data_IF_335535319173
#
_entry.id   IF_335535319173
#
_cell.length_a   1.000
_cell.length_b   1.000
_cell.length_c   1.000
_cell.angle_alpha   90.00
_cell.angle_beta   90.00
_cell.angle_gamma   90.00
#
_symmetry.space_group_name_H-M   'P 1'
#
loop_
_entity.id
_entity.type
_entity.pdbx_description
1 polymer ?
#
# COMPACT_ATOMS: atom_id res chain seq x y z
N UNK A 1 -25.53 -1.68 -2.61
CA UNK A 1 -24.98 -1.32 -2.57
C UNK A 1 -23.84 -2.87 -2.71
N UNK A 2 -23.10 -3.17 -3.23
CA UNK A 2 -22.52 -4.69 -3.74
C UNK A 2 -21.18 -4.25 -2.36
N UNK A 3 -21.37 -5.56 -1.96
CA UNK A 3 -20.52 -5.71 -1.11
C UNK A 3 -18.56 -5.80 -1.58
N UNK A 4 -17.94 -4.92 -1.10
CA UNK A 4 -16.44 -4.61 -1.35
C UNK A 4 -15.90 -5.82 -1.07
N UNK A 5 -16.16 -6.44 -0.16
CA UNK A 5 -15.74 -7.68 0.34
C UNK A 5 -16.39 -8.97 0.17
N UNK A 6 -15.98 -10.64 -0.09
CA UNK A 6 -16.03 -11.58 -0.22
C UNK A 6 -16.12 -12.59 0.61
N UNK A 7 -16.42 -13.58 1.13
CA UNK A 7 -16.11 -15.05 1.87
C UNK A 7 -14.55 -15.19 1.10
N UNK A 8 -13.61 -15.65 2.40
CA UNK A 8 -12.19 -15.81 1.97
C UNK A 8 -12.14 -16.88 1.04
N UNK A 9 -10.98 -17.09 0.06
CA UNK A 9 -10.44 -17.51 -1.10
C UNK A 9 -10.15 -19.27 -0.20
N UNK A 10 -10.14 -20.00 -1.19
CA UNK A 10 -10.11 -20.93 -0.38
C UNK A 10 -8.65 -21.29 -0.61
N UNK A 11 -7.55 -22.05 0.36
CA UNK A 11 -6.41 -21.98 0.93
C UNK A 11 -6.21 -20.95 1.31
N UNK A 12 -6.56 -19.67 1.54
CA UNK A 12 -6.18 -18.43 2.06
C UNK A 12 -6.98 -17.86 3.11
N UNK A 13 -7.50 -18.63 4.02
CA UNK A 13 -7.76 -18.65 5.11
C UNK A 13 -7.06 -18.35 6.54
N UNK A 14 -7.52 -17.22 7.61
CA UNK A 14 -6.68 -17.21 8.80
C UNK A 14 -6.89 -17.93 9.77
N UNK A 15 -6.04 -18.41 10.66
CA UNK A 15 -6.21 -19.16 12.08
C UNK A 15 -6.98 -18.08 13.00
N UNK A 16 -8.48 -18.18 12.73
CA UNK A 16 -9.24 -17.30 13.44
C UNK A 16 -8.78 -17.36 15.02
N UNK A 17 -8.67 -18.43 15.51
CA UNK A 17 -8.73 -18.19 17.30
C UNK A 17 -7.19 -18.13 17.76
N UNK A 18 -6.19 -18.11 16.99
CA UNK A 18 -4.80 -17.63 17.46
C UNK A 18 -4.55 -15.93 17.05
N UNK A 19 -5.41 -16.02 15.83
CA UNK A 19 -5.84 -14.32 15.80
C UNK A 19 -6.55 -13.12 16.98
N UNK A 20 -7.87 -13.94 17.35
CA UNK A 20 -8.06 -13.23 18.35
C UNK A 20 -7.70 -13.49 19.61
N UNK A 21 -7.27 -14.12 19.81
CA UNK A 21 -6.66 -14.10 20.90
C UNK A 21 -5.28 -13.02 21.14
N UNK A 22 -4.42 -13.09 19.88
CA UNK A 22 -3.56 -11.71 19.78
C UNK A 22 -4.16 -10.66 19.67
N UNK A 23 -5.46 -10.62 18.89
CA UNK A 23 -6.01 -9.18 18.96
C UNK A 23 -6.71 -8.73 20.29
N UNK A 24 -6.64 -9.85 21.22
CA UNK A 24 -7.05 -9.24 22.30
C UNK A 24 -6.15 -8.36 23.41
N UNK A 25 -7.00 -7.29 24.06
CA UNK A 25 -5.94 -6.06 24.48
C UNK A 25 -5.31 -5.38 23.40
N UNK A 26 -5.54 -5.69 21.98
CA UNK A 26 -5.37 -4.69 20.79
C UNK A 26 -6.29 -4.22 20.20
N UNK A 27 -7.14 -4.66 19.73
CA UNK A 27 -8.64 -4.51 19.14
C UNK A 27 -9.42 -4.61 20.38
N UNK A 28 -10.33 -4.12 20.53
CA UNK A 28 -11.69 -3.66 21.02
C UNK A 28 -12.66 -4.86 20.60
N UNK A 29 -13.05 -5.46 21.41
CA UNK A 29 -14.53 -6.44 20.80
C UNK A 29 -14.31 -7.64 19.70
N UNK A 30 -12.90 -7.89 19.83
CA UNK A 30 -11.98 -8.39 19.13
C UNK A 30 -12.41 -10.47 19.52
N UNK A 31 -12.98 -10.43 20.17
CA UNK A 31 -13.46 -11.98 20.69
C UNK A 31 -14.84 -12.45 19.84
N UNK A 32 -15.49 -11.44 18.98
CA UNK A 32 -15.99 -11.78 17.85
C UNK A 32 -16.07 -11.30 16.74
N UNK A 33 -14.71 -12.17 16.53
CA UNK A 33 -14.00 -11.79 15.47
C UNK A 33 -14.84 -12.53 13.87
N UNK A 34 -15.06 -11.35 12.64
CA UNK A 34 -15.51 -12.10 11.34
C UNK A 34 -14.28 -11.86 11.01
N UNK A 35 -14.45 -12.54 9.80
CA UNK A 35 -13.37 -12.34 8.90
C UNK A 35 -13.72 -12.64 7.62
N UNK A 36 -13.66 -11.48 6.63
CA UNK A 36 -13.75 -11.58 5.33
C UNK A 36 -12.69 -11.25 4.52
N UNK A 37 -12.87 -11.61 2.99
CA UNK A 37 -11.94 -10.99 2.10
C UNK A 37 -11.65 -9.88 1.24
N UNK A 38 -10.79 -9.05 0.96
CA UNK A 38 -11.23 -8.04 0.07
C UNK A 38 -10.67 -8.56 -1.48
N UNK A 39 -11.66 -8.88 -2.36
CA UNK A 39 -11.39 -9.96 -3.72
C UNK A 39 -10.33 -8.71 -4.18
N UNK A 40 -9.52 -7.45 -4.11
CA UNK A 40 -9.13 -6.96 -5.25
C UNK A 40 -7.71 -6.83 -4.59
N UNK A 41 -6.87 -6.74 -4.87
CA UNK A 41 -5.11 -6.78 -4.89
C UNK A 41 -4.66 -8.00 -5.25
N UNK A 42 -3.34 -8.10 -5.78
CA UNK A 42 -2.69 -8.98 -6.77
C UNK A 42 -1.42 -8.73 -5.42
N UNK A 43 -0.75 -7.80 -4.42
CA UNK A 43 0.43 -7.96 -4.09
C UNK A 43 0.19 -8.61 -2.46
N UNK A 44 -0.21 -7.75 -2.21
CA UNK A 44 -0.51 -8.59 -0.68
C UNK A 44 -1.77 -9.23 -0.41
N UNK A 45 -2.23 -10.05 0.78
CA UNK A 45 -3.79 -10.44 0.89
C UNK A 45 -4.13 -9.68 1.91
N UNK A 46 -5.60 -8.79 1.46
CA UNK A 46 -5.96 -7.75 2.30
C UNK A 46 -7.50 -8.47 2.43
N UNK A 47 -7.86 -8.42 4.54
CA UNK A 47 -8.57 -9.14 4.72
C UNK A 47 -9.52 -8.00 5.89
N UNK A 48 -11.08 -8.23 5.59
CA UNK A 48 -11.42 -7.25 6.48
C UNK A 48 -12.12 -7.86 7.79
N UNK A 49 -11.67 -7.41 9.34
CA UNK A 49 -11.76 -7.51 10.58
C UNK A 49 -13.01 -7.34 10.81
N UNK A 50 -13.89 -7.80 10.94
CA UNK A 50 -14.83 -7.19 12.02
C UNK A 50 -15.28 -8.01 13.31
N UNK A 51 -15.18 -6.78 14.19
CA UNK A 51 -15.40 -6.71 15.82
C UNK A 51 -16.56 -6.49 16.25
N UNK A 52 -16.54 -6.41 17.69
CA UNK A 52 -17.59 -5.58 18.73
C UNK A 52 -17.82 -4.36 18.48
N UNK A 53 -16.31 -3.64 18.33
CA UNK A 53 -16.02 -2.56 18.21
C UNK A 53 -15.74 -1.56 16.98
N UNK A 54 -15.95 -2.18 15.77
CA UNK A 54 -15.99 -1.84 14.20
C UNK A 54 -15.34 -2.78 13.34
N UNK A 55 -14.93 -1.75 12.41
CA UNK A 55 -14.20 -2.83 11.09
C UNK A 55 -13.07 -2.59 11.05
N UNK A 56 -11.80 -3.36 11.07
CA UNK A 56 -10.13 -2.89 10.15
C UNK A 56 -10.05 -4.14 9.56
N UNK A 57 -8.48 -3.66 8.74
CA UNK A 57 -8.05 -3.90 7.61
C UNK A 57 -7.18 -4.57 7.70
N UNK A 58 -6.47 -6.17 7.75
CA UNK A 58 -5.66 -6.52 7.83
C UNK A 58 -4.48 -7.05 6.72
N UNK A 59 -3.76 -6.69 6.64
CA UNK A 59 -2.67 -7.32 5.73
C UNK A 59 -1.41 -8.25 5.36
N UNK A 60 -1.25 -8.81 4.72
CA UNK A 60 -0.32 -9.61 4.71
C UNK A 60 0.31 -10.00 3.58
N UNK A 61 1.70 -10.74 3.62
CA UNK A 61 2.20 -11.32 2.27
C UNK A 61 1.60 -12.11 1.78
N UNK A 62 1.29 -12.57 0.37
CA UNK A 62 0.77 -13.72 -0.43
C UNK A 62 1.69 -14.48 0.17
N UNK A 63 0.44 -16.25 -0.05
CA UNK A 63 0.73 -17.22 0.59
C UNK A 63 2.19 -17.53 -0.45
N UNK A 64 3.13 -18.85 0.09
CA UNK A 64 3.94 -19.76 -0.49
C UNK A 64 5.63 -19.20 -0.79
N UNK A 65 6.74 -18.98 -1.03
CA UNK A 65 8.01 -18.35 -1.29
C UNK A 65 7.94 -17.03 -1.64
N UNK A 66 7.85 -16.02 -1.26
CA UNK A 66 7.93 -14.60 -1.33
C UNK A 66 9.60 -14.31 -1.70
N UNK A 67 9.66 -13.63 -2.71
CA UNK A 67 11.06 -12.89 -3.28
C UNK A 67 11.47 -12.03 -2.08
N UNK A 68 12.87 -11.98 -1.58
CA UNK A 68 13.26 -11.31 0.03
C UNK A 68 12.83 -10.15 -0.81
N UNK A 69 12.90 -9.56 0.30
CA UNK A 69 12.37 -8.03 0.31
C UNK A 69 10.72 -7.43 -0.45
N UNK A 70 10.37 -8.32 -1.43
CA UNK A 70 8.88 -8.17 -2.07
C UNK A 70 8.08 -8.43 -0.68
N UNK A 71 6.93 -7.52 -0.61
CA UNK A 71 6.29 -7.95 0.20
C UNK A 71 6.40 -7.77 1.93
N UNK A 72 7.27 -7.01 1.85
CA UNK A 72 7.57 -5.93 3.67
C UNK A 72 6.40 -5.33 4.16
N UNK A 73 5.52 -6.13 4.41
CA UNK A 73 4.39 -5.45 5.44
C UNK A 73 4.59 -4.60 6.40
N UNK A 74 6.00 -5.33 7.12
CA UNK A 74 6.19 -4.93 8.30
C UNK A 74 6.88 -3.12 7.90
N UNK A 75 7.76 -2.74 6.71
CA UNK A 75 8.09 -1.73 6.32
C UNK A 75 6.33 -0.57 5.85
N UNK A 76 5.61 -1.51 5.42
CA UNK A 76 4.82 -0.74 5.26
C UNK A 76 4.12 -0.26 5.99
N UNK A 77 3.86 -0.91 7.29
CA UNK A 77 3.44 -0.81 8.51
C UNK A 77 3.97 0.52 9.21
N UNK A 78 5.41 0.25 8.90
CA UNK A 78 6.57 1.12 9.97
C UNK A 78 5.77 2.92 9.20
N UNK A 79 5.98 2.79 7.91
CA UNK A 79 5.79 3.99 6.70
C UNK A 79 4.30 4.95 7.21
N UNK A 80 2.95 4.06 7.36
CA UNK A 80 1.60 4.03 7.38
C UNK A 80 2.22 4.76 8.66
N UNK A 81 2.63 4.52 9.90
CA UNK A 81 2.89 5.00 11.06
C UNK A 81 3.32 6.03 11.08
N UNK A 82 4.12 6.38 10.52
CA UNK A 82 5.17 7.43 10.59
C UNK A 82 4.72 8.59 9.66
N UNK A 83 3.70 8.38 8.79
CA UNK A 83 3.48 9.73 7.64
C UNK A 83 1.85 10.22 8.24
N UNK A 84 1.40 8.97 8.82
CA UNK A 84 -0.03 9.41 9.29
C UNK A 84 -0.59 10.69 9.95
N UNK A 85 0.65 10.35 10.90
CA UNK A 85 0.73 12.07 11.77
C UNK A 85 0.84 13.30 10.98
N UNK A 86 1.42 13.38 9.78
CA UNK A 86 1.60 14.29 8.77
C UNK A 86 0.75 14.70 8.21
N UNK A 87 0.00 13.37 7.49
CA UNK A 87 -0.78 13.34 5.90
C UNK A 87 -2.04 12.40 7.04
N UNK A 88 -3.25 12.94 7.69
CA UNK A 88 -3.94 12.32 8.32
C UNK A 88 -5.34 11.32 6.92
N UNK A 89 -4.72 11.29 5.77
CA UNK A 89 -5.52 10.55 4.72
C UNK A 89 -4.87 9.15 4.27
N UNK A 90 -3.64 8.89 4.79
CA UNK A 90 -2.79 7.62 5.14
C UNK A 90 -3.83 7.22 6.02
N UNK A 91 -4.24 5.50 5.84
CA UNK A 91 -4.78 5.05 7.24
C UNK A 91 -3.93 5.04 8.23
N UNK A 92 -5.10 4.85 9.64
CA UNK A 92 -4.15 4.40 10.97
C UNK A 92 -3.63 2.93 11.35
N UNK A 93 -2.58 2.65 10.85
CA UNK A 93 -1.94 1.21 11.83
C UNK A 93 -2.63 1.02 13.01
N UNK A 94 -3.03 0.49 13.72
CA UNK A 94 -3.74 0.34 14.65
C UNK A 94 -3.04 -0.94 15.53
N UNK A 95 -2.45 -2.06 14.78
CA UNK A 95 -1.47 -2.85 15.62
C UNK A 95 -0.72 -3.50 14.68
N UNK A 96 0.51 -4.20 15.23
CA UNK A 96 1.90 -4.63 13.86
C UNK A 96 1.78 -6.12 14.53
N UNK A 97 2.05 -7.36 13.89
CA UNK A 97 2.42 -8.78 14.66
C UNK A 97 3.59 -8.97 13.94
N UNK A 98 4.79 -9.67 14.22
CA UNK A 98 5.97 -9.60 13.38
C UNK A 98 6.64 -11.39 13.81
N UNK A 99 5.40 -11.53 14.48
CA UNK A 99 5.56 -13.16 14.54
C UNK A 99 4.58 -14.10 14.16
N UNK A 100 5.48 -15.36 12.90
CA UNK A 100 4.78 -15.87 11.97
C UNK A 100 3.69 -16.74 12.91
N UNK A 101 4.21 -17.24 13.94
CA UNK A 101 3.63 -18.17 14.70
C UNK A 101 2.15 -18.10 14.89
N UNK A 102 1.75 -16.45 14.41
CA UNK A 102 0.06 -16.23 15.09
C UNK A 102 -0.65 -16.39 13.70
N UNK A 103 -0.31 -16.32 12.64
CA UNK A 103 -1.05 -16.28 11.47
C UNK A 103 -0.12 -17.17 9.82
N UNK A 104 1.28 -17.25 10.06
CA UNK A 104 1.97 -18.24 9.18
C UNK A 104 2.60 -17.10 8.56
N UNK A 105 2.29 -15.89 9.18
CA UNK A 105 3.01 -14.50 8.09
C UNK A 105 3.33 -13.23 9.01
N UNK A 106 3.99 -12.04 9.08
CA UNK A 106 4.19 -11.05 9.74
C UNK A 106 2.56 -10.25 8.73
N UNK A 107 1.69 -9.51 8.98
CA UNK A 107 0.70 -8.71 9.03
C UNK A 107 0.77 -7.69 10.05
N UNK A 108 -0.12 -6.37 9.56
CA UNK A 108 -0.40 -5.38 10.19
C UNK A 108 -2.16 -5.25 10.39
N UNK A 109 -2.38 -4.91 11.48
CA UNK A 109 -3.87 -3.69 11.82
C UNK A 109 -3.98 -2.90 10.78
N UNK A 110 -4.75 -1.92 10.38
CA UNK A 110 -5.19 -0.76 10.28
C UNK A 110 -6.64 -0.50 10.50
N UNK A 111 -6.85 0.76 10.53
CA UNK A 111 -8.56 0.93 10.73
C UNK A 111 -8.67 1.19 9.16
N UNK A 112 -10.07 0.58 8.79
CA UNK A 112 -10.58 0.70 7.95
C UNK A 112 -11.62 2.23 7.23
N UNK A 113 -11.09 2.95 6.17
CA UNK A 113 -11.69 3.49 5.43
C UNK A 113 -13.27 3.25 4.61
N UNK A 114 -13.76 4.09 4.57
CA UNK A 114 -14.81 3.67 3.51
C UNK A 114 -14.98 4.74 2.73
N UNK A 115 -14.63 4.77 1.17
CA UNK A 115 -14.65 5.37 0.20
C UNK A 115 -14.62 4.68 -1.17
N UNK A 116 -14.83 5.69 -2.66
CA UNK A 116 -15.44 4.89 -3.76
C UNK A 116 -14.11 5.04 -4.32
N UNK A 117 -13.49 3.36 -4.68
CA UNK A 117 -12.20 3.29 -5.53
C UNK A 117 -12.44 3.26 -6.83
N UNK A 118 -11.75 4.50 -7.68
CA UNK A 118 -12.10 4.49 -9.19
C UNK A 118 -11.20 3.31 -10.26
N UNK A 119 -11.64 2.39 -10.49
CA UNK A 119 -10.70 1.58 -11.24
C UNK A 119 -10.98 1.26 -12.66
N UNK A 120 -11.88 0.91 -13.55
CA UNK A 120 -11.90 0.91 -14.66
C UNK A 120 -13.07 2.05 -15.28
N UNK A 121 -13.75 2.41 -14.78
CA UNK A 121 -14.56 3.34 -15.60
C UNK A 121 -15.35 4.17 -14.19
N UNK A 122 -15.78 5.62 -14.48
CA UNK A 122 -16.82 6.07 -13.52
C UNK A 122 -17.61 5.57 -12.77
N UNK A 123 -17.55 5.14 -11.42
CA UNK A 123 -18.73 4.50 -10.33
C UNK A 123 -20.00 5.24 -11.02
N UNK A 124 -20.54 4.52 -10.54
CA UNK A 124 -22.16 4.64 -9.94
C UNK A 124 -22.24 5.59 -9.01
N UNK A 125 -21.85 5.31 -8.03
CA UNK A 125 -21.69 7.09 -6.96
C UNK A 125 -21.16 7.73 -7.70
N UNK A 126 -20.42 8.30 -8.73
CA UNK A 126 -20.60 9.96 -9.07
C UNK A 126 -21.10 9.75 -10.57
N UNK A 127 -21.69 9.06 -11.10
CA UNK A 127 -22.93 9.31 -12.40
C UNK A 127 -23.61 10.33 -12.99
N UNK A 128 -24.14 10.85 -11.24
CA UNK A 128 -24.86 12.18 -11.40
C UNK A 128 -24.21 13.49 -10.73
N UNK A 129 -22.90 13.66 -10.47
CA UNK A 129 -22.19 14.73 -9.73
C UNK A 129 -21.64 15.35 -11.16
N UNK A 130 -21.94 16.82 -11.19
CA UNK A 130 -21.29 17.13 -12.49
C UNK A 130 -20.08 17.74 -12.16
N UNK A 131 -19.28 17.33 -13.32
CA UNK A 131 -17.83 17.66 -13.46
C UNK A 131 -16.61 16.57 -12.30
N UNK A 132 -17.44 15.65 -12.30
CA UNK A 132 -16.55 14.48 -11.27
C UNK A 132 -15.57 14.33 -11.48
N UNK A 133 -15.44 13.80 -12.93
CA UNK A 133 -14.18 13.86 -13.37
C UNK A 133 -12.94 14.30 -13.00
N UNK A 134 -13.19 16.01 -13.13
CA UNK A 134 -12.05 17.03 -13.10
C UNK A 134 -11.91 16.85 -11.41
N UNK A 135 -13.42 17.22 -11.05
CA UNK A 135 -12.99 17.18 -9.46
C UNK A 135 -12.23 16.23 -8.88
N UNK A 136 -12.27 14.61 -9.27
CA UNK A 136 -11.73 13.67 -9.03
C UNK A 136 -10.29 14.16 -9.05
N UNK A 137 -9.61 14.13 -10.79
CA UNK A 137 -8.40 14.42 -10.58
C UNK A 137 -7.75 15.80 -10.22
N UNK A 138 -8.67 16.45 -9.68
CA UNK A 138 -7.85 17.52 -8.90
C UNK A 138 -7.64 17.10 -7.30
N UNK A 139 -8.32 16.26 -6.71
CA UNK A 139 -8.55 15.70 -5.33
C UNK A 139 -7.02 14.91 -5.64
N UNK A 140 -7.11 14.55 -6.69
CA UNK A 140 -6.15 13.49 -6.57
C UNK A 140 -4.25 14.17 -6.64
N UNK A 141 -4.67 15.47 -7.80
CA UNK A 141 -3.80 16.31 -7.02
C UNK A 141 -3.26 16.78 -6.45
N UNK A 142 -4.00 17.01 -5.45
CA UNK A 142 -3.68 18.05 -3.99
C UNK A 142 -3.58 17.01 -3.34
N UNK A 143 -3.86 15.61 -3.24
CA UNK A 143 -3.59 14.72 -1.91
C UNK A 143 -1.99 14.70 -2.71
N UNK A 144 -1.78 14.58 -3.47
CA UNK A 144 -0.21 14.17 -4.02
C UNK A 144 0.72 15.27 -3.68
N UNK A 145 -0.25 16.67 -4.01
CA UNK A 145 0.32 17.91 -3.52
C UNK A 145 0.89 18.23 -1.56
N UNK A 146 -0.34 17.80 -0.92
CA UNK A 146 -0.33 17.60 0.15
C UNK A 146 0.86 16.82 0.59
N UNK A 147 0.76 15.33 0.42
CA UNK A 147 1.71 14.37 0.70
C UNK A 147 3.16 15.07 0.98
N UNK A 148 3.33 15.69 -0.58
CA UNK A 148 4.77 16.33 -1.20
C UNK A 148 4.97 17.54 -0.43
N UNK A 149 4.32 17.76 0.29
CA UNK A 149 4.90 19.57 1.25
C UNK A 149 4.83 18.37 2.43
N UNK A 150 4.81 17.67 3.01
CA UNK A 150 5.17 17.14 4.79
C UNK A 150 6.77 16.87 4.65
N UNK A 151 7.00 17.96 5.45
CA UNK A 151 8.25 18.65 6.26
C UNK A 151 9.11 17.15 6.31
N UNK A 152 9.83 15.99 5.96
CA UNK A 152 10.59 14.73 6.13
C UNK A 152 11.88 15.34 7.13
N UNK A 153 11.93 16.51 7.19
CA UNK A 153 13.33 16.73 8.26
C UNK A 153 12.49 17.31 9.87
N UNK A 154 11.63 17.98 9.48
CA UNK A 154 11.28 18.37 10.76
C UNK A 154 10.12 17.10 11.39
N UNK A 155 9.77 16.24 10.67
CA UNK A 155 9.00 15.01 10.99
C UNK A 155 9.79 13.71 11.71
N UNK A 156 10.77 13.93 10.88
CA UNK A 156 12.00 12.46 11.35
C UNK A 156 11.74 11.35 10.53
N UNK A 157 11.02 11.76 9.25
CA UNK A 157 9.99 10.65 8.20
C UNK A 157 11.93 10.93 7.48
N UNK A 158 13.05 11.64 6.92
CA UNK A 158 14.01 11.44 6.67
C UNK A 158 14.68 10.30 7.30
N UNK A 159 14.41 9.28 7.91
CA UNK A 159 15.30 8.08 8.23
C UNK A 159 14.15 7.19 7.53
N UNK A 160 13.22 7.14 6.66
CA UNK A 160 12.76 6.07 6.20
C UNK A 160 13.45 5.50 4.83
N UNK A 161 14.34 6.20 4.40
CA UNK A 161 15.20 6.36 3.26
C UNK A 161 16.62 6.80 3.23
N UNK A 162 16.63 7.25 2.05
CA UNK A 162 18.33 7.60 1.45
C UNK A 162 18.18 8.31 0.46
N UNK A 163 17.84 9.66 0.35
CA UNK A 163 16.86 10.80 -0.76
C UNK A 163 18.51 10.67 -1.75
N UNK A 164 19.86 10.77 -1.17
CA UNK A 164 21.30 11.20 -1.88
C UNK A 164 21.13 10.18 -2.73
N UNK A 165 21.33 10.44 -4.33
CA UNK A 165 21.91 9.67 -5.35
C UNK A 165 20.63 8.98 -5.60
N UNK A 166 19.18 9.52 -5.33
CA UNK A 166 18.13 8.35 -5.28
C UNK A 166 17.23 8.34 -7.08
N UNK A 167 17.56 9.00 -7.65
CA UNK A 167 17.33 9.01 -9.20
C UNK A 167 18.60 8.12 -10.02
N UNK A 168 19.48 7.69 -10.04
CA UNK A 168 20.66 7.11 -10.33
C UNK A 168 20.45 5.96 -9.30
N UNK A 169 19.68 5.18 -8.72
CA UNK A 169 19.60 3.84 -8.32
C UNK A 169 18.61 3.58 -8.19
N UNK A 170 17.46 4.56 -8.64
CA UNK A 170 16.39 4.19 -9.49
C UNK A 170 16.38 3.51 -11.11
N UNK A 171 17.55 4.21 -11.56
CA UNK A 171 18.12 3.78 -13.27
C UNK A 171 18.75 2.54 -12.83
N UNK A 172 19.90 2.52 -12.43
CA UNK A 172 20.93 1.70 -11.89
C UNK A 172 19.88 0.18 -11.85
N UNK A 173 19.08 0.27 -10.39
CA UNK A 173 18.32 -0.68 -9.72
C UNK A 173 16.81 -1.26 -10.81
N UNK A 174 16.64 -0.33 -11.77
CA UNK A 174 15.67 -0.81 -13.01
C UNK A 174 16.07 -1.61 -13.78
N UNK A 175 17.51 -0.98 -14.76
CA UNK A 175 18.29 -1.67 -15.70
C UNK A 175 18.69 -3.30 -15.10
N UNK A 176 19.46 -3.17 -13.76
CA UNK A 176 19.39 -4.15 -13.29
C UNK A 176 18.28 -5.36 -13.28
N UNK A 177 17.24 -4.90 -13.20
CA UNK A 177 16.21 -5.58 -13.16
C UNK A 177 15.47 -6.09 -14.15
N UNK A 178 15.61 -5.24 -15.26
CA UNK A 178 15.43 -5.62 -16.66
C UNK A 178 16.14 -6.69 -17.52
N UNK A 179 17.59 -6.45 -17.31
CA UNK A 179 18.47 -7.44 -17.66
C UNK A 179 18.48 -8.76 -16.89
N UNK A 180 18.39 -8.92 -15.68
CA UNK A 180 18.01 -9.97 -15.09
C UNK A 180 16.52 -11.26 -15.16
N UNK A 181 15.70 -10.07 -16.28
CA UNK A 181 14.51 -10.55 -16.69
C UNK A 181 14.38 -11.00 -17.78
N UNK A 182 15.45 -10.60 -18.90
CA UNK A 182 15.43 -10.67 -19.92
C UNK A 182 15.70 -11.84 -20.66
N UNK A 183 13.63 -12.20 -21.22
CA UNK A 183 14.04 -13.89 -21.95
C UNK A 183 14.47 -13.53 -23.61
N UNK A 184 14.57 -12.40 -24.55
CA UNK A 184 14.93 -12.04 -25.65
C UNK A 184 15.87 -10.47 -25.82
N UNK A 185 16.68 -10.45 -26.89
CA UNK A 185 16.96 -8.83 -27.04
C UNK A 185 16.31 -7.67 -27.42
N UNK A 186 15.92 -7.07 -26.82
CA UNK A 186 15.35 -6.01 -27.11
C UNK A 186 15.97 -4.95 -27.24
N UNK A 187 16.46 -3.80 -28.49
CA UNK A 187 17.69 -2.93 -28.74
C UNK A 187 16.82 -1.50 -28.02
N UNK A 188 15.70 -1.51 -28.18
CA UNK A 188 14.36 -0.50 -27.80
C UNK A 188 14.82 -0.48 -26.17
N UNK A 189 14.89 -1.05 -25.41
CA UNK A 189 15.20 -1.06 -23.85
C UNK A 189 16.78 -0.52 -23.51
N UNK A 190 17.73 -0.91 -24.22
CA UNK A 190 18.88 -0.39 -24.76
C UNK A 190 18.90 0.79 -24.80
N UNK A 191 18.33 1.54 -25.65
CA UNK A 191 18.49 3.21 -25.85
C UNK A 191 17.98 3.62 -24.72
N UNK A 192 16.50 3.24 -24.18
CA UNK A 192 15.86 3.85 -22.74
C UNK A 192 16.97 3.67 -21.89
N UNK A 193 17.68 2.81 -21.23
CA UNK A 193 18.86 2.54 -20.51
C UNK A 193 19.41 3.46 -20.71
N UNK A 194 20.39 3.86 -21.96
CA UNK A 194 21.23 4.13 -22.05
C UNK A 194 20.71 6.35 -21.90
N UNK A 195 19.51 6.46 -22.37
CA UNK A 195 18.80 7.80 -22.46
C UNK A 195 18.67 8.17 -20.93
N UNK A 196 17.71 6.90 -20.33
CA UNK A 196 17.62 7.58 -18.91
C UNK A 196 19.33 7.14 -18.09
N UNK A 197 20.29 6.90 -18.19
CA UNK A 197 21.97 6.63 -17.56
C UNK A 197 22.48 8.36 -17.88
N UNK A 198 22.33 8.98 -19.69
CA UNK A 198 23.02 10.16 -19.70
C UNK A 198 21.73 11.40 -19.36
N UNK A 199 20.71 11.47 -19.27
CA UNK A 199 19.77 12.39 -19.07
C UNK A 199 19.26 12.52 -17.99
N UNK A 200 19.78 11.71 -16.74
CA UNK A 200 18.88 12.06 -15.32
C UNK A 200 19.51 13.40 -15.19
N UNK A 201 18.23 14.12 -14.34
CA UNK A 201 18.03 15.66 -13.88
C UNK A 201 18.57 15.33 -12.61
N UNK A 202 19.33 16.32 -12.15
CA UNK A 202 19.53 16.73 -10.60
C UNK A 202 18.02 16.29 -9.52
N UNK A 203 18.62 15.88 -8.75
CA UNK A 203 17.60 15.74 -7.42
C UNK A 203 17.04 16.95 -7.13
N UNK A 204 15.76 16.87 -6.96
CA UNK A 204 15.18 18.10 -6.58
C UNK A 204 14.88 17.58 -5.16
N UNK A 205 13.81 18.51 -4.29
CA UNK A 205 13.82 18.73 -2.90
C UNK A 205 13.10 17.28 -2.62
N UNK A 206 13.77 16.79 -1.51
CA UNK A 206 13.43 15.59 -0.78
C UNK A 206 11.78 15.51 -0.35
N UNK A 207 11.33 13.85 -0.62
CA UNK A 207 9.96 13.95 0.39
C UNK A 207 9.53 13.00 0.04
N UNK A 208 8.49 12.71 0.95
CA UNK A 208 7.68 11.31 0.72
C UNK A 208 7.25 10.99 -0.58
N UNK A 209 7.65 9.79 -1.35
CA UNK A 209 6.93 9.41 -2.89
C UNK A 209 6.14 8.15 -2.58
N UNK A 210 5.05 8.29 -2.49
CA UNK A 210 4.35 6.93 -2.67
C UNK A 210 4.47 5.75 -3.48
N UNK A 211 5.29 6.17 -4.70
CA UNK A 211 5.47 5.52 -5.59
C UNK A 211 4.73 4.72 -6.46
N UNK A 212 3.71 4.28 -6.30
CA UNK A 212 2.22 3.86 -6.95
C UNK A 212 0.96 4.70 -6.66
N UNK A 213 1.15 6.32 -6.98
CA UNK A 213 0.04 7.22 -6.77
C UNK A 213 -1.15 7.26 -8.21
N UNK A 214 -2.15 6.60 -8.25
CA UNK A 214 -2.70 6.52 -8.63
C UNK A 214 -4.77 6.09 -8.28
N UNK A 215 -5.40 6.22 -9.29
CA UNK A 215 -6.77 6.40 -8.92
C UNK A 215 -7.72 4.96 -7.75
N UNK A 216 -6.76 3.62 -8.86
CA UNK A 216 -6.96 2.76 -7.85
C UNK A 216 -6.53 2.26 -6.45
N UNK A 217 -5.41 3.62 -6.34
CA UNK A 217 -4.90 3.27 -4.64
C UNK A 217 -5.07 4.18 -4.03
N UNK A 218 -6.12 5.28 -4.33
CA UNK A 218 -6.87 6.45 -3.35
C UNK A 218 -8.39 6.07 -3.25
N UNK A 219 -8.78 6.39 -2.27
CA UNK A 219 -10.38 6.35 -2.14
C UNK A 219 -10.83 8.11 -1.59
#
# INVERSE_FOLDING_TARGET
MTSDTAAIRSGEDLPREPLAAWLAGRLPGAGNLVIEQFPAGHSNLTYLLRTGAGEFVLRRPPLGPVAPRAHDVAREARVLQAVHPHFPAAPRVVAVCDDPAVIGAPFFVMERRHGVVVRRGMPPEYAGIPDAADRISRTLIDGLADLHQVDVQATGLASLGRPEGFLERQVTGWTDRWYRALTAPLPEMDRVVAWLASQRPGSARTTIVHNDYKLDNVM
#
